data_IF_702311638177
#
_entry.id   IF_702311638177
#
_cell.length_a   1.000
_cell.length_b   1.000
_cell.length_c   1.000
_cell.angle_alpha   90.00
_cell.angle_beta   90.00
_cell.angle_gamma   90.00
#
_symmetry.space_group_name_H-M   'P 1'
#
loop_
_entity.id
_entity.type
_entity.pdbx_description
1 polymer ?
#
# COMPACT_ATOMS: atom_id res chain seq x y z
N UNK A 1 -106.06 -20.52 13.95
CA UNK A 1 -105.15 -21.16 15.74
C UNK A 1 -104.00 -21.94 14.62
N UNK A 2 -102.86 -20.91 15.10
CA UNK A 2 -101.81 -21.09 13.75
C UNK A 2 -100.75 -21.45 14.84
N UNK A 3 -99.81 -23.08 14.84
CA UNK A 3 -99.05 -23.59 15.83
C UNK A 3 -97.47 -22.72 14.98
N UNK A 4 -96.33 -22.36 15.13
CA UNK A 4 -95.14 -22.16 14.59
C UNK A 4 -94.37 -23.28 15.10
N UNK A 5 -93.90 -24.09 14.97
CA UNK A 5 -92.64 -24.79 15.61
C UNK A 5 -91.08 -24.32 15.10
N UNK A 6 -90.68 -23.14 16.13
CA UNK A 6 -89.58 -22.70 16.14
C UNK A 6 -88.42 -23.93 16.89
N UNK A 7 -87.42 -24.68 15.35
CA UNK A 7 -86.04 -25.42 14.92
C UNK A 7 -84.96 -24.72 15.69
N UNK A 8 -84.82 -24.49 16.88
CA UNK A 8 -83.79 -23.54 17.45
C UNK A 8 -82.31 -24.74 16.89
N UNK A 9 -81.49 -23.94 16.01
CA UNK A 9 -80.33 -24.67 15.49
C UNK A 9 -79.62 -23.76 16.84
N UNK A 10 -78.66 -24.69 17.46
CA UNK A 10 -77.95 -24.84 18.22
C UNK A 10 -76.88 -25.48 18.09
N UNK A 11 -75.86 -24.48 17.59
CA UNK A 11 -74.82 -24.32 16.99
C UNK A 11 -73.86 -24.76 18.10
N UNK A 12 -73.08 -26.41 17.80
CA UNK A 12 -71.85 -26.59 19.47
C UNK A 12 -71.09 -25.53 19.69
N UNK A 13 -70.74 -24.59 20.74
CA UNK A 13 -69.93 -23.86 21.08
C UNK A 13 -68.43 -24.27 20.32
N UNK A 14 -68.34 -25.58 20.45
CA UNK A 14 -66.88 -26.26 20.25
C UNK A 14 -66.49 -25.80 18.53
N UNK A 15 -68.30 -25.57 17.63
CA UNK A 15 -67.78 -25.18 15.96
C UNK A 15 -67.39 -23.43 15.96
N UNK A 16 -68.05 -22.92 16.87
CA UNK A 16 -68.33 -21.64 16.98
C UNK A 16 -66.28 -21.42 17.54
N UNK A 17 -65.56 -22.18 18.72
CA UNK A 17 -64.21 -21.67 18.47
C UNK A 17 -63.46 -22.63 17.57
N UNK A 18 -63.64 -23.34 17.00
CA UNK A 18 -62.98 -23.51 15.66
C UNK A 18 -62.90 -22.79 14.97
N UNK A 19 -64.29 -22.21 14.24
CA UNK A 19 -64.13 -21.42 13.53
C UNK A 19 -63.44 -20.21 14.25
N UNK A 20 -63.39 -19.48 15.25
CA UNK A 20 -62.61 -18.58 15.76
C UNK A 20 -61.29 -18.37 15.70
N UNK A 21 -60.62 -20.04 16.04
CA UNK A 21 -59.01 -20.25 15.52
C UNK A 21 -58.65 -20.17 14.28
N UNK A 22 -59.86 -20.65 13.80
CA UNK A 22 -59.58 -20.34 12.02
C UNK A 22 -59.04 -18.61 11.47
N UNK A 23 -59.62 -17.76 12.54
CA UNK A 23 -60.08 -16.18 12.05
C UNK A 23 -58.79 -15.84 12.96
N UNK A 24 -57.79 -15.97 13.54
CA UNK A 24 -56.55 -16.23 14.23
C UNK A 24 -54.82 -15.94 13.01
N UNK A 25 -55.52 -17.08 12.26
CA UNK A 25 -54.50 -16.83 11.13
C UNK A 25 -53.89 -15.43 11.03
N UNK A 26 -53.61 -14.83 11.71
CA UNK A 26 -52.53 -13.29 10.86
C UNK A 26 -51.81 -13.89 9.69
N UNK A 27 -52.45 -13.47 8.57
CA UNK A 27 -51.30 -13.53 7.39
C UNK A 27 -50.30 -12.56 7.60
N UNK A 28 -49.49 -13.55 8.12
CA UNK A 28 -47.67 -12.83 8.25
C UNK A 28 -47.23 -11.87 7.19
N UNK A 29 -47.57 -10.51 7.19
CA UNK A 29 -46.90 -9.80 5.96
C UNK A 29 -45.42 -9.30 6.13
N UNK A 30 -44.68 -9.30 5.39
CA UNK A 30 -42.84 -8.53 5.85
C UNK A 30 -43.03 -7.10 5.08
N UNK A 31 -42.44 -6.12 6.21
CA UNK A 31 -41.81 -5.08 5.67
C UNK A 31 -40.50 -4.83 5.69
N UNK A 32 -40.69 -4.58 4.24
CA UNK A 32 -38.69 -4.42 4.05
C UNK A 32 -39.10 -2.57 4.01
N UNK A 33 -37.75 -2.52 4.52
CA UNK A 33 -37.24 -0.78 5.10
C UNK A 33 -35.65 -0.73 4.58
N UNK A 34 -35.95 0.53 4.14
CA UNK A 34 -34.34 0.60 3.47
C UNK A 34 -34.26 1.91 4.23
N UNK A 35 -32.82 2.19 5.23
CA UNK A 35 -32.94 3.33 5.84
C UNK A 35 -32.26 4.24 5.41
N UNK A 36 -31.20 3.70 4.10
CA UNK A 36 -30.18 4.89 3.30
C UNK A 36 -30.14 4.13 2.33
N UNK A 37 -30.15 5.55 1.04
CA UNK A 37 -29.52 4.72 -0.15
C UNK A 37 -28.36 5.87 -0.68
N UNK A 38 -27.33 4.91 -1.67
CA UNK A 38 -26.33 6.25 -1.89
C UNK A 38 -26.37 7.58 -2.43
N UNK A 39 -25.42 8.38 -1.76
CA UNK A 39 -26.03 9.93 -2.22
C UNK A 39 -25.76 10.13 -3.31
N UNK A 40 -25.68 9.63 -4.55
CA UNK A 40 -24.74 9.52 -5.54
C UNK A 40 -26.09 9.40 -6.54
N UNK A 41 -27.40 8.42 -5.61
CA UNK A 41 -28.64 8.09 -6.11
C UNK A 41 -29.36 9.21 -7.38
N UNK A 42 -29.65 9.14 -8.48
CA UNK A 42 -30.04 10.44 -8.88
C UNK A 42 -31.56 10.92 -8.12
N UNK A 43 -31.87 12.29 -7.94
CA UNK A 43 -32.86 12.75 -7.28
C UNK A 43 -33.76 11.91 -8.19
N UNK A 44 -35.06 11.53 -7.55
CA UNK A 44 -36.51 11.12 -7.63
C UNK A 44 -36.83 9.98 -8.96
N UNK A 45 -35.35 8.99 -8.49
CA UNK A 45 -35.16 7.67 -8.95
C UNK A 45 -36.27 6.86 -8.43
N UNK A 46 -36.75 5.85 -8.99
CA UNK A 46 -37.51 5.10 -8.21
C UNK A 46 -36.63 3.67 -7.60
N UNK A 47 -37.52 3.39 -6.54
CA UNK A 47 -36.34 1.88 -6.40
C UNK A 47 -37.38 1.29 -6.57
N UNK A 48 -36.78 0.00 -6.51
CA UNK A 48 -37.78 -1.81 -6.98
C UNK A 48 -36.93 -2.67 -6.09
N UNK A 49 -37.87 -3.33 -4.92
CA UNK A 49 -37.41 -4.74 -5.14
C UNK A 49 -37.87 -5.67 -5.81
N UNK A 50 -36.81 -6.92 -6.05
CA UNK A 50 -37.13 -7.84 -7.42
C UNK A 50 -36.93 -9.10 -6.56
N UNK A 51 -37.57 -10.01 -6.51
CA UNK A 51 -37.06 -11.77 -6.27
C UNK A 51 -38.01 -12.53 -6.77
N UNK A 52 -37.91 -13.78 -6.05
CA UNK A 52 -38.47 -14.62 -6.53
C UNK A 52 -40.53 -14.58 -6.41
N UNK A 53 -40.90 -13.50 -5.97
CA UNK A 53 -42.51 -13.09 -5.49
C UNK A 53 -42.70 -12.53 -6.71
N UNK A 54 -41.90 -11.97 -7.25
CA UNK A 54 -42.46 -11.06 -8.38
C UNK A 54 -41.81 -11.96 -10.05
N UNK A 55 -41.09 -12.69 -10.07
CA UNK A 55 -40.57 -13.57 -10.89
C UNK A 55 -39.25 -12.64 -11.68
N UNK A 56 -38.44 -12.17 -10.75
CA UNK A 56 -37.20 -10.96 -10.88
C UNK A 56 -37.36 -10.12 -12.20
N UNK A 57 -38.80 -9.91 -12.16
CA UNK A 57 -38.96 -8.03 -12.70
C UNK A 57 -38.64 -6.83 -12.08
N UNK A 58 -37.45 -6.44 -12.57
CA UNK A 58 -36.55 -5.53 -11.78
C UNK A 58 -36.96 -4.01 -11.75
N UNK A 59 -38.78 -4.16 -12.64
CA UNK A 59 -39.29 -2.50 -12.93
C UNK A 59 -40.84 -2.74 -12.50
N UNK A 60 -41.23 -4.12 -12.00
CA UNK A 60 -42.48 -4.07 -11.79
C UNK A 60 -43.19 -2.87 -10.38
N UNK A 61 -43.98 -2.39 -10.82
CA UNK A 61 -44.26 -0.58 -10.30
C UNK A 61 -44.95 -1.49 -9.12
N UNK A 62 -45.63 -2.85 -8.46
CA UNK A 62 -46.46 -3.06 -7.34
C UNK A 62 -45.46 -3.51 -6.57
N UNK A 63 -43.72 -2.90 -6.60
CA UNK A 63 -42.66 -3.71 -5.75
C UNK A 63 -42.06 -1.94 -5.99
N UNK A 64 -42.29 -0.83 -6.00
CA UNK A 64 -41.98 0.25 -5.75
C UNK A 64 -42.07 0.48 -4.44
N UNK A 65 -40.54 0.55 -3.51
CA UNK A 65 -40.70 1.18 -2.73
C UNK A 65 -40.77 2.53 -2.56
N UNK A 66 -41.84 3.30 -1.46
CA UNK A 66 -42.67 4.14 -1.20
C UNK A 66 -41.29 5.12 -0.43
N UNK A 67 -41.31 6.31 -0.19
CA UNK A 67 -40.44 7.48 0.27
C UNK A 67 -41.38 7.91 1.35
N UNK A 68 -40.81 7.64 2.73
CA UNK A 68 -41.36 8.69 3.38
C UNK A 68 -40.63 10.04 3.36
N UNK A 69 -41.29 11.03 3.27
CA UNK A 69 -40.47 12.48 3.37
C UNK A 69 -40.12 12.97 4.94
N UNK A 70 -40.31 12.34 6.14
CA UNK A 70 -40.02 12.76 6.98
C UNK A 70 -38.86 12.61 7.73
N UNK A 71 -38.56 11.24 7.22
CA UNK A 71 -37.09 10.58 7.77
C UNK A 71 -36.05 9.89 6.54
N UNK A 72 -36.60 10.50 5.44
CA UNK A 72 -35.80 9.81 4.07
C UNK A 72 -35.75 8.54 3.51
N UNK A 73 -36.45 7.45 4.62
CA UNK A 73 -36.55 5.96 4.19
C UNK A 73 -37.39 5.55 3.18
N UNK A 74 -37.22 4.67 3.06
CA UNK A 74 -37.95 4.05 2.00
C UNK A 74 -38.43 1.99 2.52
N UNK A 75 -40.09 2.35 1.70
CA UNK A 75 -40.56 1.18 2.39
C UNK A 75 -42.20 0.04 1.44
N UNK A 76 -41.47 -1.25 1.41
CA UNK A 76 -42.29 -1.79 0.68
C UNK A 76 -42.97 -2.90 1.76
N UNK A 77 -44.03 -3.12 1.23
CA UNK A 77 -44.82 -4.89 1.79
C UNK A 77 -44.49 -5.86 0.70
N UNK A 78 -43.77 -6.81 1.40
CA UNK A 78 -44.21 -8.15 0.72
C UNK A 78 -44.97 -8.95 0.16
N UNK A 79 -45.46 -9.87 -0.17
CA UNK A 79 -46.82 -10.37 -0.42
C UNK A 79 -46.83 -11.52 0.59
N UNK A 80 -48.21 -11.68 1.38
CA UNK A 80 -48.38 -12.78 2.79
C UNK A 80 -47.76 -13.94 1.83
N UNK A 81 -47.31 -15.02 2.73
CA UNK A 81 -46.77 -15.98 1.96
C UNK A 81 -46.33 -16.84 3.07
N UNK A 82 -45.18 -18.19 2.84
CA UNK A 82 -44.25 -19.05 3.65
C UNK A 82 -42.89 -19.55 2.48
N UNK A 83 -42.05 -20.30 3.63
CA UNK A 83 -41.17 -19.67 2.84
C UNK A 83 -39.79 -19.42 2.63
N UNK A 84 -38.98 -19.33 1.69
CA UNK A 84 -37.96 -17.98 1.94
C UNK A 84 -38.01 -17.52 0.64
N UNK A 85 -37.67 -16.05 0.87
CA UNK A 85 -37.91 -15.00 -0.38
C UNK A 85 -36.06 -14.38 -0.43
N UNK A 86 -36.02 -14.80 -2.26
CA UNK A 86 -34.40 -14.46 -2.67
C UNK A 86 -34.69 -12.52 -2.90
N UNK A 87 -34.21 -12.00 -2.92
CA UNK A 87 -34.41 -10.58 -3.58
C UNK A 87 -33.26 -9.59 -3.91
N UNK A 88 -33.19 -8.61 -4.52
CA UNK A 88 -32.39 -7.37 -4.67
C UNK A 88 -33.06 -6.31 -5.12
N UNK A 89 -32.72 -5.11 -4.88
CA UNK A 89 -32.86 -3.82 -4.98
C UNK A 89 -32.27 -3.07 -6.52
N UNK A 90 -33.61 -2.88 -6.95
CA UNK A 90 -32.58 -2.07 -8.57
C UNK A 90 -33.53 -0.59 -8.83
N UNK A 91 -33.16 0.13 -9.71
CA UNK A 91 -33.76 0.89 -10.08
C UNK A 91 -34.46 1.47 -10.85
N UNK A 92 -35.26 0.01 -11.77
CA UNK A 92 -35.92 -0.62 -13.08
C UNK A 92 -35.51 -1.37 -13.94
N UNK A 93 -34.43 -1.27 -13.88
CA UNK A 93 -33.74 -2.48 -14.65
C UNK A 93 -32.33 -2.76 -13.85
N UNK A 94 -32.16 -4.23 -14.14
CA UNK A 94 -30.64 -4.77 -14.02
C UNK A 94 -29.31 -3.81 -14.10
N UNK A 95 -29.32 -3.32 -15.13
CA UNK A 95 -27.63 -2.48 -15.10
C UNK A 95 -27.52 -1.62 -13.89
N UNK A 96 -29.14 -1.28 -13.25
CA UNK A 96 -29.22 0.10 -11.82
C UNK A 96 -29.46 -1.09 -10.94
N UNK A 97 -29.00 -2.28 -10.67
CA UNK A 97 -28.50 -3.16 -9.28
C UNK A 97 -27.95 -2.67 -8.59
N UNK A 98 -28.64 -2.93 -7.15
CA UNK A 98 -27.59 -2.62 -5.60
C UNK A 98 -26.12 -3.07 -6.13
N UNK A 99 -25.12 -2.68 -5.64
CA UNK A 99 -23.64 -3.49 -5.37
C UNK A 99 -23.31 -3.31 -3.55
N UNK A 100 -22.64 -3.91 -3.51
CA UNK A 100 -21.40 -3.73 -2.37
C UNK A 100 -20.73 -2.27 -2.14
N UNK A 101 -20.37 -1.94 -0.89
CA UNK A 101 -19.74 -0.53 -1.05
C UNK A 101 -18.95 -0.21 -1.78
N UNK A 102 -18.30 -1.02 -3.01
CA UNK A 102 -17.82 -0.82 -3.96
C UNK A 102 -18.04 -0.86 -5.53
N UNK A 103 -19.15 -1.01 -5.42
CA UNK A 103 -19.90 -1.34 -6.57
C UNK A 103 -19.35 -2.95 -7.66
N UNK A 104 -19.05 -3.58 -6.79
CA UNK A 104 -19.17 -5.17 -7.24
C UNK A 104 -20.59 -5.53 -7.20
N UNK A 105 -20.53 -6.61 -7.50
CA UNK A 105 -21.92 -7.31 -7.49
C UNK A 105 -22.01 -8.18 -6.13
N UNK A 106 -23.46 -7.92 -5.77
CA UNK A 106 -23.31 -8.70 -4.35
C UNK A 106 -24.45 -9.84 -4.60
N UNK A 107 -24.44 -10.82 -3.75
CA UNK A 107 -25.47 -12.11 -3.69
C UNK A 107 -26.82 -11.67 -3.44
N UNK A 108 -27.59 -12.21 -4.01
CA UNK A 108 -29.28 -11.81 -3.09
C UNK A 108 -29.41 -11.65 -1.88
N UNK A 109 -30.23 -10.88 -1.33
CA UNK A 109 -30.84 -10.98 0.02
C UNK A 109 -31.78 -11.91 0.27
N UNK A 110 -31.91 -12.88 1.16
CA UNK A 110 -32.14 -14.02 1.94
C UNK A 110 -33.01 -13.59 2.92
N UNK A 111 -34.45 -13.71 2.66
CA UNK A 111 -34.94 -14.09 3.86
C UNK A 111 -35.95 -14.99 4.49
N UNK A 112 -36.33 -15.42 5.29
CA UNK A 112 -37.67 -16.33 5.36
C UNK A 112 -39.23 -15.83 6.07
N UNK A 113 -39.83 -16.47 5.92
CA UNK A 113 -41.26 -15.48 6.37
C UNK A 113 -41.55 -16.11 7.20
N UNK A 114 -42.06 -15.82 8.30
CA UNK A 114 -42.78 -15.46 9.72
C UNK A 114 -41.48 -15.59 10.73
N UNK A 115 -40.19 -15.63 10.61
CA UNK A 115 -38.74 -15.46 11.30
C UNK A 115 -38.90 -13.83 11.76
N UNK A 116 -39.28 -13.01 11.15
CA UNK A 116 -39.54 -10.97 10.77
C UNK A 116 -40.50 -10.73 10.50
N UNK A 117 -40.95 -9.62 11.05
CA UNK A 117 -42.23 -8.99 10.96
C UNK A 117 -41.82 -7.80 9.94
N UNK A 118 -40.69 -7.41 9.86
CA UNK A 118 -39.97 -6.28 9.60
C UNK A 118 -38.30 -6.15 9.21
N UNK A 119 -37.80 -5.82 8.19
CA UNK A 119 -36.03 -6.51 7.77
C UNK A 119 -36.01 -4.43 7.66
N UNK A 120 -34.85 -4.26 8.08
CA UNK A 120 -34.41 -2.91 7.58
C UNK A 120 -32.64 -3.39 7.50
N UNK A 121 -32.25 -2.17 6.25
CA UNK A 121 -31.48 -2.42 5.94
C UNK A 121 -30.88 -1.29 4.78
N UNK A 122 -29.66 -1.14 4.43
CA UNK A 122 -29.60 -0.33 3.75
C UNK A 122 -28.96 -0.46 2.32
N UNK A 123 -28.82 0.14 1.39
CA UNK A 123 -28.22 0.02 -0.03
C UNK A 123 -27.00 0.70 -0.38
N UNK A 124 -25.84 0.08 -0.23
CA UNK A 124 -24.56 0.51 -0.47
C UNK A 124 -24.24 1.70 -1.71
N UNK A 125 -24.05 0.75 -2.54
CA UNK A 125 -24.20 1.86 -4.24
C UNK A 125 -24.69 0.74 -5.13
N UNK A 126 -24.94 1.63 -6.03
CA UNK A 126 -25.43 1.41 -7.45
C UNK A 126 -24.24 1.13 -8.63
N UNK A 127 -24.37 -0.46 -9.57
CA UNK A 127 -23.48 -0.89 -9.94
C UNK A 127 -23.57 0.11 -11.05
N UNK A 128 -24.10 0.71 -11.50
CA UNK A 128 -24.27 1.91 -13.06
C UNK A 128 -23.71 3.43 -12.31
N UNK A 129 -23.63 3.60 -10.76
CA UNK A 129 -23.15 4.54 -10.61
C UNK A 129 -21.54 4.59 -9.89
N UNK A 130 -21.16 3.46 -9.48
CA UNK A 130 -20.63 3.44 -8.98
C UNK A 130 -20.05 3.46 -7.43
N UNK A 131 -19.14 3.25 -6.97
CA UNK A 131 -18.97 2.99 -5.22
C UNK A 131 -19.12 4.41 -4.41
N UNK A 132 -19.25 4.62 -3.93
CA UNK A 132 -19.60 5.43 -2.66
C UNK A 132 -18.64 6.00 -1.31
N UNK A 133 -18.51 4.79 -0.99
CA UNK A 133 -17.12 4.94 -0.04
C UNK A 133 -16.50 3.61 0.70
N UNK A 134 -15.64 2.98 -0.50
CA UNK A 134 -15.08 1.47 -0.24
C UNK A 134 -14.03 1.75 1.32
N UNK A 135 -14.48 1.21 2.24
CA UNK A 135 -13.14 1.04 3.44
C UNK A 135 -11.53 1.71 2.81
N UNK A 136 -11.27 2.99 3.14
CA UNK A 136 -10.42 3.37 2.69
C UNK A 136 -9.11 3.00 3.86
N UNK A 137 -7.87 2.31 3.66
CA UNK A 137 -7.06 2.40 4.85
C UNK A 137 -6.02 3.50 4.82
N UNK A 138 -5.35 4.10 5.96
CA UNK A 138 -4.86 5.57 5.69
C UNK A 138 -3.42 5.10 5.60
N UNK A 139 -2.65 4.98 4.68
CA UNK A 139 -1.15 4.67 5.23
C UNK A 139 -0.34 6.28 5.35
N UNK A 140 0.23 6.67 6.84
CA UNK A 140 0.73 7.84 7.66
C UNK A 140 2.24 7.17 7.76
N UNK A 141 3.38 8.21 6.88
CA UNK A 141 4.56 8.43 6.68
C UNK A 141 4.77 8.45 8.25
N UNK A 142 5.22 7.79 9.31
CA UNK A 142 5.65 7.90 10.66
C UNK A 142 7.10 8.25 10.71
N UNK A 143 7.89 8.29 9.90
CA UNK A 143 9.44 8.56 9.94
C UNK A 143 9.50 8.98 8.72
N UNK A 144 10.05 9.96 8.09
CA UNK A 144 11.11 10.44 6.78
C UNK A 144 12.33 10.89 7.08
N UNK A 145 13.03 10.49 6.05
CA UNK A 145 14.62 11.31 6.38
C UNK A 145 14.44 12.94 6.48
N UNK A 146 15.61 12.93 7.02
CA UNK A 146 15.71 14.48 7.59
C UNK A 146 16.44 14.99 6.21
N UNK A 147 16.66 15.00 5.25
CA UNK A 147 17.20 15.50 4.40
C UNK A 147 15.81 15.22 2.54
N UNK A 148 14.56 14.84 3.33
CA UNK A 148 13.89 15.24 2.72
C UNK A 148 13.33 16.61 2.50
N UNK A 149 13.19 17.28 1.04
CA UNK A 149 12.90 18.46 0.70
C UNK A 149 11.71 18.89 1.75
N UNK A 150 11.30 19.78 2.40
CA UNK A 150 10.09 20.77 2.70
C UNK A 150 9.04 20.75 1.58
N UNK A 151 9.11 20.73 0.45
CA UNK A 151 8.29 21.10 -0.44
C UNK A 151 8.15 19.61 -1.34
N UNK A 152 8.79 18.44 -0.70
CA UNK A 152 9.10 17.72 -1.85
C UNK A 152 7.71 16.97 -1.89
N UNK A 153 7.21 16.55 -3.39
CA UNK A 153 6.01 15.81 -3.61
C UNK A 153 6.14 14.58 -2.99
N UNK A 154 5.48 13.48 -2.51
CA UNK A 154 5.45 12.45 -2.09
C UNK A 154 4.12 11.39 -2.80
N UNK A 155 4.78 10.11 -3.41
CA UNK A 155 3.79 9.79 -3.96
C UNK A 155 3.72 8.07 -3.33
N UNK A 156 2.56 7.49 -3.79
CA UNK A 156 2.84 6.07 -3.45
C UNK A 156 2.71 5.44 -4.63
N UNK A 157 3.74 4.51 -5.57
CA UNK A 157 2.88 3.47 -6.68
C UNK A 157 2.87 2.10 -6.32
N UNK A 158 1.87 1.32 -6.78
CA UNK A 158 1.80 -0.21 -6.80
C UNK A 158 1.14 -0.70 -7.82
N UNK A 159 0.25 -1.79 -7.40
CA UNK A 159 -0.19 -2.60 -8.06
C UNK A 159 -1.75 -1.96 -8.31
N UNK A 160 -2.05 -1.02 -7.42
CA UNK A 160 -3.50 -0.23 -7.67
C UNK A 160 -3.39 0.76 -8.74
N UNK A 161 -2.44 1.22 -9.36
CA UNK A 161 -1.95 2.14 -10.11
C UNK A 161 -1.40 1.96 -11.18
N UNK A 162 -1.20 0.52 -11.94
CA UNK A 162 -0.07 0.47 -12.75
C UNK A 162 1.04 0.54 -12.50
N UNK A 163 1.93 0.72 -10.90
CA UNK A 163 2.92 1.06 -10.48
C UNK A 163 3.36 2.51 -11.71
N UNK A 164 2.48 3.41 -11.09
CA UNK A 164 3.10 4.72 -11.98
C UNK A 164 3.79 5.98 -10.62
N UNK A 165 4.96 6.32 -11.14
CA UNK A 165 5.85 6.27 -9.55
C UNK A 165 5.39 7.92 -9.20
N UNK A 166 4.57 8.66 -10.17
CA UNK A 166 4.15 10.31 -10.21
C UNK A 166 2.80 10.15 -10.17
N UNK A 167 1.84 9.71 -10.41
CA UNK A 167 0.51 9.62 -10.46
C UNK A 167 -0.37 10.75 -9.84
N UNK A 168 -0.52 11.41 -9.90
CA UNK A 168 -1.28 12.60 -9.02
C UNK A 168 -2.53 12.37 -7.90
N UNK A 169 -3.51 11.33 -8.51
CA UNK A 169 -4.50 10.70 -7.87
C UNK A 169 -3.53 10.27 -6.59
N UNK A 170 -2.48 9.77 -6.25
CA UNK A 170 -1.50 8.83 -5.65
C UNK A 170 -0.88 9.42 -5.16
N UNK A 171 -0.49 10.84 -5.26
CA UNK A 171 0.08 11.91 -4.01
C UNK A 171 -0.44 12.09 -2.71
N UNK A 172 0.35 11.77 -1.64
CA UNK A 172 0.34 11.80 -0.43
C UNK A 172 0.36 13.16 0.25
N UNK A 173 -0.63 13.63 1.11
CA UNK A 173 -0.73 14.53 1.64
C UNK A 173 -0.46 14.99 3.03
N UNK A 174 -0.27 15.92 3.76
CA UNK A 174 0.35 16.99 5.34
C UNK A 174 -1.03 16.58 6.19
N UNK A 175 -1.58 16.08 6.98
CA UNK A 175 -2.01 16.55 8.15
C UNK A 175 -2.03 17.75 8.85
N UNK A 176 -2.68 17.65 10.12
CA UNK A 176 -2.02 19.13 11.08
C UNK A 176 -1.35 18.78 11.88
N UNK A 177 -0.48 17.89 12.14
CA UNK A 177 0.81 17.06 12.41
C UNK A 177 2.34 17.70 11.80
N UNK A 178 1.67 18.07 10.43
CA UNK A 178 2.76 18.01 9.34
C UNK A 178 2.94 16.92 8.50
N UNK A 179 2.45 14.99 9.34
CA UNK A 179 2.93 13.93 8.74
C UNK A 179 2.44 13.58 7.12
N UNK A 180 3.16 13.00 6.20
CA UNK A 180 2.62 12.61 5.21
C UNK A 180 1.29 11.17 5.41
N UNK A 181 0.44 11.38 4.76
CA UNK A 181 -0.37 10.20 4.70
C UNK A 181 -1.27 10.33 3.22
N UNK A 182 -1.53 9.12 3.00
CA UNK A 182 -2.56 9.00 1.39
C UNK A 182 -3.64 7.99 2.80
N UNK A 183 -5.05 7.61 1.60
CA UNK A 183 -5.81 6.96 2.13
C UNK A 183 -6.23 5.86 0.60
N UNK A 184 -6.33 4.99 0.87
CA UNK A 184 -6.40 3.93 -0.31
C UNK A 184 -7.83 2.61 -0.40
N UNK A 185 -8.27 3.01 -1.05
CA UNK A 185 -9.51 2.08 -1.57
C UNK A 185 -8.68 0.33 -0.52
N UNK A 186 -9.77 -0.16 0.09
CA UNK A 186 -9.89 -1.24 0.23
C UNK A 186 -9.53 -2.68 -1.36
N UNK A 187 -9.09 -3.15 -1.75
CA UNK A 187 -9.42 -4.15 -2.43
C UNK A 187 -9.42 -5.77 -2.15
N UNK A 188 -9.82 -6.84 -2.62
CA UNK A 188 -10.71 -7.36 -2.21
C UNK A 188 -9.18 -8.49 -2.28
N UNK A 189 -7.89 -8.18 -3.04
CA UNK A 189 -6.31 -8.79 -3.20
C UNK A 189 -6.03 -7.93 -1.88
N UNK A 190 -4.54 -8.82 -1.44
CA UNK A 190 -3.63 -7.27 -1.05
C UNK A 190 -3.04 -6.70 -2.10
N UNK A 191 -2.55 -5.59 -1.15
CA UNK A 191 -2.03 -4.69 -2.51
C UNK A 191 0.24 -4.80 -2.45
N UNK A 192 0.73 -4.63 -3.32
CA UNK A 192 1.94 -4.12 -3.64
C UNK A 192 2.16 -2.69 -3.32
N UNK A 193 3.28 -2.26 -3.14
CA UNK A 193 3.45 -0.93 -2.84
C UNK A 193 4.80 -0.49 -2.69
N UNK A 194 5.36 0.59 -3.11
CA UNK A 194 6.46 1.56 -3.00
C UNK A 194 6.16 2.86 -3.33
N UNK A 195 6.70 3.53 -2.03
CA UNK A 195 6.98 5.36 -1.99
C UNK A 195 7.76 5.73 -2.74
N UNK A 196 7.70 6.65 -3.45
CA UNK A 196 8.80 7.85 -3.91
C UNK A 196 8.42 9.19 -4.20
N UNK A 197 9.33 10.12 -4.60
CA UNK A 197 9.65 11.52 -4.81
C UNK A 197 9.41 11.59 -6.37
N UNK A 198 8.56 10.96 -7.20
CA UNK A 198 7.57 11.28 -8.23
C UNK A 198 8.51 10.27 -9.55
N UNK A 199 9.82 9.37 -8.85
CA UNK A 199 10.03 8.63 -9.89
C UNK A 199 10.63 7.54 -9.34
N UNK A 200 11.25 6.56 -9.81
CA UNK A 200 11.63 5.11 -9.68
C UNK A 200 13.25 5.21 -9.37
N UNK A 201 13.48 6.64 -10.19
CA UNK A 201 14.87 6.93 -9.49
C UNK A 201 15.17 7.43 -8.03
N UNK A 202 14.42 7.92 -7.36
CA UNK A 202 13.39 8.45 -6.27
C UNK A 202 12.66 8.06 -5.53
N UNK A 203 12.77 6.53 -5.68
CA UNK A 203 12.17 5.33 -4.51
C UNK A 203 13.02 5.23 -3.02
N UNK A 204 12.37 4.44 -1.91
CA UNK A 204 12.51 4.53 -1.09
C UNK A 204 13.63 3.04 -0.71
N UNK A 205 14.75 2.96 -0.35
CA UNK A 205 15.98 2.43 -0.23
C UNK A 205 16.40 2.33 1.08
N UNK A 206 17.28 1.10 1.85
CA UNK A 206 17.67 0.89 2.79
C UNK A 206 18.47 2.29 3.72
N UNK A 207 19.28 1.88 4.48
CA UNK A 207 19.98 2.77 4.84
C UNK A 207 21.23 3.34 4.70
N UNK A 208 22.00 2.45 3.57
CA UNK A 208 22.73 2.52 2.88
C UNK A 208 22.43 2.97 1.18
N UNK A 209 21.26 2.87 1.07
CA UNK A 209 21.28 3.17 -0.32
C UNK A 209 20.84 2.00 -1.17
N UNK A 210 20.43 0.75 -0.80
CA UNK A 210 19.88 -0.64 -1.63
C UNK A 210 18.64 -0.28 -1.88
N UNK A 211 18.38 -0.83 -3.50
CA UNK A 211 16.93 -1.34 -3.24
C UNK A 211 16.18 -2.25 -2.55
N UNK A 212 15.02 -1.47 -1.53
CA UNK A 212 14.31 -2.10 -0.82
C UNK A 212 13.11 -3.65 -2.07
N UNK A 213 12.68 -4.53 -1.23
CA UNK A 213 11.23 -4.83 -1.94
C UNK A 213 10.00 -4.55 -1.43
N UNK A 214 9.25 -4.56 -2.57
CA UNK A 214 7.77 -3.93 -2.20
C UNK A 214 7.15 -4.27 -0.88
N UNK A 215 6.70 -2.86 -0.26
CA UNK A 215 5.82 -3.15 0.54
C UNK A 215 4.34 -4.02 0.41
N UNK A 216 4.07 -5.14 1.26
CA UNK A 216 2.95 -6.09 1.04
C UNK A 216 1.76 -5.69 1.96
N UNK A 217 0.54 -5.37 1.33
CA UNK A 217 -0.40 -5.11 2.71
C UNK A 217 -2.03 -6.14 2.06
N UNK A 218 -2.52 -6.60 3.82
CA UNK A 218 -3.74 -6.88 3.29
C UNK A 218 -4.99 -6.31 3.66
N UNK A 219 -5.86 -5.83 3.28
CA UNK A 219 -6.79 -5.18 3.61
C UNK A 219 -7.71 -5.86 5.20
N UNK A 220 -8.10 -5.62 5.79
CA UNK A 220 -9.34 -5.93 6.67
C UNK A 220 -8.23 -5.76 8.50
N UNK A 221 -7.17 -6.33 8.25
CA UNK A 221 -6.65 -6.17 9.80
C UNK A 221 -6.28 -4.98 10.99
N UNK A 222 -6.28 -3.44 9.69
CA UNK A 222 -6.15 -2.71 10.37
C UNK A 222 -6.47 -1.44 9.54
N UNK A 223 -7.16 -0.41 9.85
CA UNK A 223 -7.46 1.01 9.51
C UNK A 223 -6.73 1.87 9.32
N UNK A 224 -5.09 1.71 10.22
CA UNK A 224 -4.30 2.87 10.06
C UNK A 224 -2.50 1.84 9.71
N UNK A 225 -1.63 2.21 8.74
CA UNK A 225 -0.56 1.82 8.49
C UNK A 225 0.55 2.57 9.20
N UNK A 226 1.20 2.36 9.61
CA UNK A 226 2.29 3.88 9.75
C UNK A 226 3.70 2.46 9.20
N UNK A 227 4.29 4.03 8.06
CA UNK A 227 5.37 3.04 7.58
C UNK A 227 6.59 4.29 7.43
N UNK A 228 7.91 3.62 8.18
CA UNK A 228 9.09 4.69 8.02
C UNK A 228 10.13 4.58 7.19
N UNK A 229 9.96 5.69 6.04
CA UNK A 229 10.79 5.85 5.32
C UNK A 229 12.15 5.60 5.78
N UNK A 230 13.13 5.04 5.61
CA UNK A 230 14.40 4.95 5.77
C UNK A 230 15.76 5.78 4.81
N UNK A 231 15.72 5.98 3.38
CA UNK A 231 16.13 6.55 2.88
C UNK A 231 15.37 6.77 1.20
N UNK A 232 15.68 7.89 0.52
CA UNK A 232 15.46 7.96 -0.96
C UNK A 232 16.22 8.00 -1.73
N UNK A 233 16.76 6.78 -2.96
CA UNK A 233 17.75 6.42 -3.96
C UNK A 233 18.46 7.78 -4.06
N UNK A 234 17.53 8.82 -5.15
CA UNK A 234 18.64 9.61 -5.91
C UNK A 234 18.47 10.62 -4.92
N UNK A 235 18.76 10.93 -3.37
CA UNK A 235 19.62 10.92 -2.50
C UNK A 235 20.85 10.51 -2.47
N UNK A 236 20.71 8.83 -2.63
CA UNK A 236 21.81 8.23 -2.29
C UNK A 236 22.93 8.60 -3.49
N UNK A 237 22.20 9.61 -5.04
CA UNK A 237 22.99 9.37 -5.39
C UNK A 237 22.86 10.94 -6.40
N UNK A 238 23.66 12.05 -5.77
CA UNK A 238 23.84 13.36 -6.52
C UNK A 238 24.48 14.23 -5.81
N UNK A 239 26.01 14.82 -4.85
CA UNK A 239 26.36 15.69 -5.37
C UNK A 239 27.22 16.35 -6.27
N UNK A 240 26.35 17.19 -6.48
CA UNK A 240 26.88 17.94 -7.72
C UNK A 240 27.83 19.34 -7.27
N UNK A 241 29.34 18.71 -7.14
CA UNK A 241 30.19 19.18 -6.75
C UNK A 241 31.40 18.25 -6.08
N UNK A 242 31.87 17.39 -6.98
CA UNK A 242 32.79 15.75 -6.06
C UNK A 242 32.65 14.76 -6.52
N UNK A 243 32.22 14.65 -7.84
CA UNK A 243 31.57 12.95 -8.24
C UNK A 243 33.08 11.80 -7.56
N UNK A 244 34.16 12.29 -7.64
CA UNK A 244 35.40 11.56 -7.02
C UNK A 244 35.68 12.18 -5.67
N UNK A 245 36.49 11.47 -5.05
CA UNK A 245 37.64 11.46 -4.64
C UNK A 245 39.42 11.17 -5.03
N UNK A 246 39.89 12.31 -4.99
CA UNK A 246 41.24 11.70 -5.16
C UNK A 246 42.23 11.53 -4.16
N UNK A 247 42.67 10.69 -4.81
CA UNK A 247 43.79 10.17 -3.35
C UNK A 247 45.22 10.73 -4.15
N UNK A 248 45.45 10.87 -3.14
CA UNK A 248 47.23 11.05 -3.35
C UNK A 248 47.96 10.74 -2.07
N UNK A 249 48.46 9.28 -3.21
CA UNK A 249 49.51 8.93 -2.27
C UNK A 249 51.49 8.62 -2.43
N UNK A 250 51.67 9.29 -1.00
CA UNK A 250 53.27 8.93 -0.82
C UNK A 250 53.80 8.04 -0.70
N UNK A 251 54.89 7.72 -1.32
CA UNK A 251 55.36 6.12 -1.30
C UNK A 251 56.69 6.31 -0.58
N UNK A 252 57.80 5.35 0.34
CA UNK A 252 58.84 5.61 0.61
C UNK A 252 59.53 5.44 -0.41
N UNK A 253 61.18 6.29 -0.35
CA UNK A 253 62.21 6.34 -1.43
C UNK A 253 62.39 4.97 -1.69
N UNK A 254 62.73 3.84 -0.87
CA UNK A 254 62.61 3.14 -0.55
C UNK A 254 61.88 1.46 -2.11
N UNK A 255 60.76 2.49 -2.39
CA UNK A 255 60.09 1.69 -3.16
C UNK A 255 60.51 1.43 -4.78
N UNK A 256 60.99 0.36 -5.10
CA UNK A 256 61.31 0.32 -6.93
C UNK A 256 60.81 0.61 -7.77
N UNK A 257 61.97 1.50 -8.65
CA UNK A 257 61.82 2.32 -10.30
C UNK A 257 60.88 1.46 -10.55
N UNK A 258 59.97 2.20 -11.19
CA UNK A 258 58.74 1.32 -12.35
C UNK A 258 57.75 0.45 -11.70
N UNK A 259 57.83 0.35 -10.43
CA UNK A 259 56.67 -0.50 -9.52
C UNK A 259 55.48 0.07 -9.92
N UNK A 260 54.20 -0.80 -9.95
CA UNK A 260 52.65 -0.10 -9.80
C UNK A 260 52.14 0.10 -8.46
N UNK A 261 51.35 0.51 -8.49
CA UNK A 261 51.17 0.78 -6.99
C UNK A 261 49.15 0.86 -7.58
N UNK A 262 49.08 -0.03 -6.48
CA UNK A 262 47.11 -0.59 -6.78
C UNK A 262 46.34 0.00 -5.36
N UNK A 263 44.95 -0.16 -5.31
CA UNK A 263 44.87 -0.06 -4.34
C UNK A 263 43.19 -1.11 -4.18
N UNK A 264 43.74 -2.11 -2.90
CA UNK A 264 43.00 -3.49 -2.73
C UNK A 264 41.77 -2.48 -1.53
N UNK A 265 40.51 -3.03 -1.89
CA UNK A 265 39.60 -2.67 -1.42
C UNK A 265 38.37 -3.08 -1.26
N UNK A 266 37.30 -2.85 -0.71
CA UNK A 266 36.00 -3.36 -0.54
C UNK A 266 35.10 -3.37 -1.83
N UNK A 267 35.24 -2.25 -2.64
CA UNK A 267 34.86 -2.51 -3.81
C UNK A 267 35.35 -2.99 -4.99
N UNK A 268 36.77 -3.80 -5.03
CA UNK A 268 37.05 -4.51 -5.88
C UNK A 268 37.42 -5.85 -5.27
N UNK A 269 37.06 -6.51 -4.40
CA UNK A 269 36.90 -7.35 -4.01
C UNK A 269 38.49 -7.90 -3.41
N UNK A 270 39.01 -7.05 -2.51
CA UNK A 270 40.19 -6.77 -2.35
C UNK A 270 41.34 -7.75 -3.28
N UNK A 271 40.92 -6.95 -4.37
CA UNK A 271 42.20 -7.72 -5.62
C UNK A 271 43.28 -6.66 -5.09
N UNK A 272 44.33 -7.63 -5.11
CA UNK A 272 45.69 -6.41 -5.38
C UNK A 272 46.62 -5.83 -6.22
N UNK A 273 45.83 -6.35 -7.51
CA UNK A 273 46.47 -6.00 -8.45
C UNK A 273 45.18 -5.89 -9.77
N UNK A 274 44.12 -4.98 -9.15
CA UNK A 274 43.11 -4.95 -10.55
C UNK A 274 43.88 -3.62 -11.28
N UNK A 275 43.55 -3.85 -12.10
CA UNK A 275 44.31 -3.05 -13.41
C UNK A 275 43.27 -1.62 -13.27
N UNK A 276 41.73 -1.64 -13.29
CA UNK A 276 41.19 -0.82 -12.97
C UNK A 276 41.32 0.67 -11.91
N UNK A 277 42.18 0.23 -10.82
CA UNK A 277 42.27 0.30 -9.38
C UNK A 277 44.22 0.72 -9.61
N UNK A 278 44.78 0.35 -10.38
CA UNK A 278 46.21 1.29 -10.47
C UNK A 278 46.31 2.76 -10.60
N UNK A 279 47.52 2.67 -9.73
CA UNK A 279 47.13 4.38 -8.86
C UNK A 279 48.46 5.06 -10.17
N UNK A 280 48.22 6.31 -10.84
CA UNK A 280 49.13 7.09 -12.08
C UNK A 280 50.14 7.90 -10.90
N UNK A 281 51.27 7.47 -11.26
CA UNK A 281 52.31 8.15 -10.72
C UNK A 281 52.39 9.28 -11.45
N UNK A 282 52.56 10.92 -10.42
CA UNK A 282 52.38 11.80 -10.85
C UNK A 282 54.03 12.59 -11.05
N UNK A 283 54.61 13.09 -9.73
CA UNK A 283 55.71 13.01 -9.55
C UNK A 283 56.51 12.86 -7.69
N UNK A 284 57.95 13.12 -7.38
CA UNK A 284 58.10 12.93 -6.27
C UNK A 284 57.44 11.69 -5.47
N UNK A 285 57.91 10.48 -6.06
CA UNK A 285 56.99 9.52 -5.10
C UNK A 285 55.68 9.47 -4.93
N UNK A 286 55.14 10.16 -5.62
CA UNK A 286 53.56 10.64 -5.13
C UNK A 286 53.12 10.17 -6.51
N UNK A 287 51.59 9.43 -6.30
CA UNK A 287 50.74 8.61 -7.23
C UNK A 287 49.66 8.95 -6.89
N UNK A 288 48.45 8.82 -8.02
CA UNK A 288 46.75 9.48 -7.33
C UNK A 288 45.84 8.22 -8.70
N UNK A 289 44.74 8.69 -8.07
CA UNK A 289 43.72 7.71 -8.17
C UNK A 289 42.24 8.92 -7.80
N UNK A 290 41.65 8.64 -8.61
CA UNK A 290 39.76 9.18 -8.69
C UNK A 290 39.23 8.22 -8.42
N UNK A 291 38.54 8.14 -7.66
CA UNK A 291 37.78 6.97 -7.00
C UNK A 291 36.11 7.81 -6.95
N UNK A 292 35.15 7.05 -7.33
CA UNK A 292 33.62 7.71 -7.00
C UNK A 292 33.46 7.68 -5.86
N UNK A 293 32.75 9.11 -5.43
CA UNK A 293 32.20 9.06 -3.89
C UNK A 293 30.95 8.32 -4.02
N UNK A 294 31.01 7.51 -3.16
CA UNK A 294 29.74 6.45 -2.22
C UNK A 294 29.47 6.85 -1.01
N UNK A 295 28.23 6.98 -0.64
CA UNK A 295 27.66 7.52 1.34
C UNK A 295 28.00 6.22 1.93
N UNK A 296 28.90 4.84 1.65
CA UNK A 296 29.63 4.06 2.66
C UNK A 296 31.24 4.48 2.86
N UNK A 297 31.71 4.00 3.93
CA UNK A 297 32.70 4.26 4.21
C UNK A 297 33.50 3.26 3.14
N UNK A 298 34.67 3.37 2.83
CA UNK A 298 35.53 2.39 2.49
C UNK A 298 37.10 2.09 2.79
N UNK A 299 37.02 0.70 2.89
CA UNK A 299 38.02 -0.15 3.66
C UNK A 299 39.25 -0.19 2.86
N UNK A 300 40.49 0.15 2.30
CA UNK A 300 41.37 -0.33 1.82
C UNK A 300 42.86 -0.70 2.08
N UNK A 301 43.60 -1.23 1.25
CA UNK A 301 45.18 -0.75 1.24
C UNK A 301 45.85 -0.56 0.26
N UNK A 302 46.80 -0.56 0.24
CA UNK A 302 48.22 -0.40 -0.67
C UNK A 302 48.76 -1.36 -0.94
N UNK A 303 48.92 -1.71 -2.11
CA UNK A 303 49.77 -2.88 -2.79
C UNK A 303 50.88 -2.81 -4.00
N UNK A 304 51.79 -3.34 -4.11
CA UNK A 304 52.43 -3.13 -5.13
C UNK A 304 52.36 -4.20 -6.09
N UNK A 305 50.86 -4.85 -6.06
CA UNK A 305 50.40 -5.71 -6.91
C UNK A 305 50.11 -7.57 -6.80
N UNK A 306 50.74 -7.49 -5.13
CA UNK A 306 50.87 -9.03 -4.44
C UNK A 306 50.31 -8.60 -3.08
N UNK A 307 49.58 -9.31 -2.56
CA UNK A 307 49.78 -9.31 -0.58
C UNK A 307 50.91 -8.91 -0.12
N UNK A 308 52.17 -10.08 -0.94
CA UNK A 308 53.46 -9.76 -0.20
C UNK A 308 54.46 -8.73 -0.35
N UNK A 309 53.65 -8.12 -0.70
CA UNK A 309 54.13 -5.81 -1.96
C UNK A 309 53.19 -5.20 -0.45
N UNK A 310 52.71 -5.46 0.05
CA UNK A 310 51.32 -4.72 0.79
C UNK A 310 51.95 -3.66 1.64
N UNK A 311 51.40 -2.44 1.54
CA UNK A 311 52.14 -1.64 2.80
C UNK A 311 52.17 -2.02 4.76
N UNK A 312 53.35 -1.58 5.18
CA UNK A 312 53.42 -1.97 6.13
C UNK A 312 53.66 -0.18 7.42
N UNK A 313 53.82 -0.58 8.59
CA UNK A 313 54.53 0.74 9.38
C UNK A 313 56.15 0.36 9.12
N UNK A 314 56.78 1.68 9.40
CA UNK A 314 58.01 1.44 9.23
C UNK A 314 58.79 0.65 9.70
N UNK A 315 58.34 -0.47 10.03
CA UNK A 315 59.42 -1.59 11.08
C UNK A 315 58.86 -2.52 10.62
N UNK A 316 58.56 -2.54 9.43
CA UNK A 316 57.67 -4.10 8.30
C UNK A 316 56.39 -4.47 9.25
N UNK A 317 55.70 -3.88 10.58
CA UNK A 317 54.56 -4.43 11.05
C UNK A 317 53.14 -4.54 10.01
N UNK A 318 52.42 -5.30 10.17
CA UNK A 318 51.09 -5.36 9.38
C UNK A 318 50.31 -4.42 10.01
N UNK A 319 49.76 -4.05 9.07
CA UNK A 319 48.53 -2.39 9.33
C UNK A 319 47.31 -3.09 9.26
N UNK A 320 46.30 -2.46 10.33
CA UNK A 320 45.10 -2.55 10.14
C UNK A 320 44.61 -2.34 8.36
N UNK A 321 43.44 -2.56 8.46
CA UNK A 321 42.57 -2.04 6.65
C UNK A 321 42.32 -0.37 7.27
N UNK A 322 42.25 0.45 5.76
CA UNK A 322 42.18 1.96 6.01
C UNK A 322 40.70 1.86 6.03
N UNK A 323 40.79 3.05 6.83
CA UNK A 323 39.12 3.46 6.86
C UNK A 323 38.69 4.74 6.65
N UNK A 324 38.02 4.81 5.38
CA UNK A 324 37.60 6.30 5.00
C UNK A 324 36.53 6.57 4.93
N UNK A 325 35.77 7.52 5.45
CA UNK A 325 34.01 8.47 5.65
C UNK A 325 33.92 9.22 4.28
N UNK A 326 33.69 9.40 3.52
CA UNK A 326 33.31 10.33 2.47
C UNK A 326 33.32 11.73 3.30
N UNK A 327 33.94 12.75 3.76
CA UNK A 327 33.13 14.09 4.35
C UNK A 327 33.00 15.11 3.35
N UNK A 328 33.74 16.66 3.35
CA UNK A 328 33.05 17.58 1.88
C UNK A 328 34.90 17.84 1.35
N UNK A 329 35.81 17.18 1.76
CA UNK A 329 37.26 17.19 1.27
C UNK A 329 37.21 16.70 -0.34
N UNK A 330 37.82 16.97 -1.26
CA UNK A 330 38.14 16.02 -2.62
C UNK A 330 39.01 15.99 -2.81
N UNK A 331 40.36 15.81 -1.78
CA UNK A 331 41.63 15.40 -1.91
C UNK A 331 41.96 14.29 -0.50
N UNK A 332 42.30 13.34 -0.36
CA UNK A 332 42.70 12.49 0.44
C UNK A 332 44.32 12.20 0.41
N UNK A 333 45.41 12.76 1.32
CA UNK A 333 46.73 12.75 1.40
C UNK A 333 46.96 11.77 2.05
N UNK A 334 47.37 10.74 1.55
CA UNK A 334 48.25 9.90 2.26
C UNK A 334 49.62 9.47 2.31
N UNK A 335 49.83 8.67 3.31
CA UNK A 335 51.65 8.33 2.77
C UNK A 335 51.59 6.61 3.51
N UNK A 336 52.32 6.14 2.62
CA UNK A 336 52.72 4.56 2.87
C UNK A 336 54.19 4.57 3.63
N UNK A 337 54.40 4.00 4.86
CA UNK A 337 55.75 4.11 5.44
C UNK A 337 56.75 3.07 4.98
N UNK A 338 56.62 1.73 4.50
CA UNK A 338 57.33 1.08 4.27
C UNK A 338 56.22 -0.77 3.43
N UNK A 339 56.88 -0.99 2.53
CA UNK A 339 56.18 -2.10 1.83
C UNK A 339 56.85 -3.82 3.15
N UNK A 340 56.04 -4.38 2.70
CA UNK A 340 56.52 -6.03 3.07
C UNK A 340 57.74 -6.95 3.50
N UNK A 341 58.13 -6.73 1.79
CA UNK A 341 59.32 -7.41 1.40
C UNK A 341 60.21 -6.23 1.51
N UNK A 342 60.17 -5.18 1.96
CA UNK A 342 61.58 -3.64 1.81
C UNK A 342 62.04 -3.70 3.13
N UNK A 343 61.16 -4.31 4.02
CA UNK A 343 61.87 -3.78 5.49
C UNK A 343 63.31 -4.64 5.71
N UNK A 344 63.28 -5.70 5.50
CA UNK A 344 64.77 -6.27 5.69
C UNK A 344 65.93 -5.58 4.79
N UNK A 345 65.82 -4.86 3.56
CA UNK A 345 66.98 -4.63 2.79
C UNK A 345 67.96 -2.86 3.77
N UNK A 346 67.56 -3.26 4.30
CA UNK A 346 68.33 -1.91 5.21
C UNK A 346 68.87 -2.21 6.37
N UNK A 347 69.46 -3.52 6.65
CA UNK A 347 70.68 -3.87 7.79
C UNK A 347 71.94 -4.13 7.23
#
# INVERSE_FOLDING_TARGET
MERWIAIKLVLPIRHLAFLLLILLSGCHQVTIIVKKIPPNTPPGSAIFISGNFNFWDPGDRNYALTLNPKDSTYSVLLPTGSGAIDYRFTRGDWTTVEADLCGNPIENHHLRYQKSDTIQLEIPSWKDLGPTHCDEVTFILNKIPQQTPPDAKLYVGGSFNNWQAADPQFQLKRNNKGQYYIRLHKLLTGIEYKFTRGSWEADEVDEVGNSISNHSFVFGKQDTVLVDITGWKDQFSSVQNGEWITLLLTVPKTTPDGDRIFVAANFNNWNPHDMRYEMRWIRNWTYTINLPRKRSHIEYKFTRGDWSTVETDKYGNPLENRRFTYGNMDTLRLDVQAWEDLVNDNL
#
